data_IF_468089136204
#
_entry.id   IF_468089136204
#
_cell.length_a   1.000
_cell.length_b   1.000
_cell.length_c   1.000
_cell.angle_alpha   90.00
_cell.angle_beta   90.00
_cell.angle_gamma   90.00
#
_symmetry.space_group_name_H-M   'P 1'
#
loop_
_entity.id
_entity.type
_entity.pdbx_description
1 polymer ?
#
# COMPACT_ATOMS: atom_id res chain seq x y z
N UNK A 1 2.96 2.37 -20.20
CA UNK A 1 1.80 1.90 -19.63
C UNK A 1 2.23 0.21 -18.74
N UNK A 2 2.23 0.09 -17.92
CA UNK A 2 2.47 -1.22 -16.98
C UNK A 2 1.21 -2.15 -17.22
N UNK A 3 0.90 -2.82 -18.36
CA UNK A 3 -0.06 -3.64 -18.48
C UNK A 3 0.37 -5.00 -17.45
N UNK A 4 -0.74 -5.13 -16.09
CA UNK A 4 -0.30 -6.64 -15.29
C UNK A 4 -2.27 -6.26 -14.60
N UNK A 5 -2.00 -7.16 -14.07
CA UNK A 5 -2.79 -8.01 -12.93
C UNK A 5 -2.90 -6.61 -11.74
N UNK A 6 -3.69 -5.78 -11.39
CA UNK A 6 -3.55 -5.19 -9.79
C UNK A 6 -3.72 -6.36 -8.69
N UNK A 7 -3.00 -5.86 -7.75
CA UNK A 7 -2.89 -7.03 -6.55
C UNK A 7 -3.30 -6.35 -5.13
N UNK A 8 -4.04 -6.32 -4.22
CA UNK A 8 -4.34 -6.04 -2.93
C UNK A 8 -3.56 -6.90 -1.67
N UNK A 9 -3.54 -6.00 -0.93
CA UNK A 9 -3.16 -6.63 0.20
C UNK A 9 -4.27 -5.76 1.77
N UNK A 10 -5.20 -6.77 1.54
CA UNK A 10 -5.93 -6.10 2.78
C UNK A 10 -5.43 -6.41 4.36
N UNK A 11 -5.33 -5.48 5.48
CA UNK A 11 -4.10 -5.64 6.50
C UNK A 11 -5.27 -4.68 7.71
N UNK A 12 -5.43 -4.60 8.97
CA UNK A 12 -5.58 -4.06 9.79
C UNK A 12 -4.77 -2.86 9.64
N UNK A 13 -5.38 -1.23 10.42
CA UNK A 13 -4.54 -0.33 10.40
C UNK A 13 -3.46 -0.44 11.26
N UNK A 14 -3.00 -1.28 12.19
CA UNK A 14 -1.79 -1.35 12.91
C UNK A 14 -0.74 -2.03 12.14
N UNK A 15 -0.97 -2.91 11.79
CA UNK A 15 -0.32 -4.02 10.60
C UNK A 15 0.20 -3.22 9.08
N UNK A 16 -1.12 -2.26 8.48
CA UNK A 16 -1.11 -1.57 7.70
C UNK A 16 -0.01 -0.52 7.50
N UNK A 17 0.21 0.32 8.54
CA UNK A 17 1.45 0.98 8.67
C UNK A 17 2.32 0.31 8.54
N UNK A 18 3.00 -0.94 9.09
CA UNK A 18 4.13 -0.85 8.78
C UNK A 18 4.48 -1.42 7.08
N UNK A 19 3.35 -1.72 6.47
CA UNK A 19 3.27 -2.47 5.56
C UNK A 19 3.54 -1.06 4.50
N UNK A 20 3.31 0.26 4.52
CA UNK A 20 3.58 1.04 3.86
C UNK A 20 4.96 1.66 3.79
N UNK A 21 5.18 1.81 5.76
CA UNK A 21 6.65 1.87 5.81
C UNK A 21 7.73 1.07 5.16
N UNK A 22 7.53 -0.29 5.12
CA UNK A 22 8.76 -1.15 4.88
C UNK A 22 8.31 -2.26 3.20
N UNK A 23 7.16 -1.87 2.56
CA UNK A 23 7.14 -2.44 1.19
C UNK A 23 7.96 -1.46 0.68
N UNK A 24 8.89 -1.76 -0.07
CA UNK A 24 9.49 -0.95 -1.12
C UNK A 24 8.72 -0.30 -2.27
N UNK A 25 8.37 1.17 -2.38
CA UNK A 25 7.52 1.73 -3.34
C UNK A 25 7.61 1.28 -4.38
N UNK A 26 8.80 0.85 -5.18
CA UNK A 26 9.38 0.32 -6.44
C UNK A 26 8.65 -0.89 -6.87
N UNK A 27 8.70 -1.88 -5.79
CA UNK A 27 8.17 -3.30 -5.94
C UNK A 27 6.22 -2.84 -6.13
N UNK A 28 5.93 -2.22 -5.14
CA UNK A 28 4.74 -1.95 -5.01
C UNK A 28 4.05 -1.20 -6.58
N UNK A 29 5.14 -0.60 -7.32
CA UNK A 29 4.94 -0.04 -8.60
C UNK A 29 4.47 -1.44 -9.48
N UNK A 30 5.85 -1.56 -9.32
CA UNK A 30 5.84 -3.19 -10.36
C UNK A 30 5.12 -4.04 -10.38
N UNK A 31 4.56 -4.84 -9.60
CA UNK A 31 3.69 -5.39 -9.04
C UNK A 31 1.82 -4.73 -9.25
N UNK A 32 1.76 -3.45 -9.36
CA UNK A 32 0.14 -3.19 -9.20
C UNK A 32 0.08 -2.89 -7.78
N UNK A 33 0.38 -3.02 -6.92
CA UNK A 33 -0.11 -3.55 -5.46
C UNK A 33 -0.39 -2.04 -4.95
N UNK A 34 -1.96 -2.42 -3.94
CA UNK A 34 -2.13 -1.46 -2.82
C UNK A 34 -2.49 -2.10 -1.36
N UNK A 35 -1.84 -1.44 -0.62
CA UNK A 35 -2.39 -1.38 0.75
C UNK A 35 -3.58 -0.93 1.15
N UNK A 36 -4.19 -1.83 1.68
CA UNK A 36 -6.15 -1.30 2.05
C UNK A 36 -5.50 -1.74 4.40
N UNK A 37 -5.97 -0.16 4.21
CA UNK A 37 -6.11 -0.27 6.02
C UNK A 37 -7.23 -0.37 6.04
N UNK A 38 -7.58 -1.10 7.13
CA UNK A 38 -9.07 -1.18 7.71
C UNK A 38 -8.75 -0.61 8.88
N UNK A 39 -9.92 0.43 9.55
CA UNK A 39 -9.71 0.51 10.77
C UNK A 39 -10.89 -0.72 11.93
N UNK A 40 -10.91 0.05 12.99
CA UNK A 40 -11.93 -0.45 13.83
C UNK A 40 -13.08 -0.65 13.69
N UNK A 41 -13.55 0.91 13.11
CA UNK A 41 -14.78 1.28 12.20
C UNK A 41 -15.04 0.56 11.07
N UNK A 42 -14.26 -0.07 10.08
CA UNK A 42 -14.56 -0.69 8.89
C UNK A 42 -13.82 0.44 7.96
N UNK A 43 -13.60 1.14 8.57
CA UNK A 43 -13.30 2.37 7.23
C UNK A 43 -12.17 1.40 6.93
N UNK A 44 -11.75 1.76 5.42
CA UNK A 44 -10.98 1.27 4.58
C UNK A 44 -9.87 2.46 3.96
N UNK A 45 -8.43 2.59 4.29
CA UNK A 45 -8.11 3.82 3.60
C UNK A 45 -7.19 2.81 2.37
N UNK A 46 -6.68 2.82 0.85
CA UNK A 46 -6.13 2.48 0.23
C UNK A 46 -4.74 3.69 -0.22
N UNK A 47 -3.88 2.71 0.05
CA UNK A 47 -2.14 3.36 -0.01
C UNK A 47 -1.66 3.05 -1.39
N UNK A 48 -1.63 3.67 -2.34
CA UNK A 48 -0.99 3.17 -3.73
C UNK A 48 0.84 3.32 -3.46
N UNK A 49 1.54 2.75 -4.70
CA UNK A 49 2.85 3.17 -4.72
C UNK A 49 3.08 4.85 -4.35
N UNK A 50 2.50 5.42 -4.79
CA UNK A 50 2.80 6.96 -4.64
C UNK A 50 2.97 7.22 -2.92
N UNK A 51 1.75 6.64 -1.97
CA UNK A 51 1.57 7.21 -1.25
C UNK A 51 3.37 6.50 -0.10
N UNK A 52 3.40 5.40 -0.88
CA UNK A 52 4.54 4.34 0.04
C UNK A 52 5.82 5.31 -0.11
N UNK A 53 6.05 6.03 -1.61
CA UNK A 53 7.10 6.31 -1.65
C UNK A 53 7.31 8.16 -0.89
N UNK A 54 6.15 8.49 -0.92
CA UNK A 54 5.96 9.67 0.00
C UNK A 54 6.49 9.42 1.55
N UNK A 55 6.33 8.37 2.01
CA UNK A 55 6.90 7.93 3.66
C UNK A 55 8.11 7.48 3.54
N UNK A 56 8.74 7.09 2.51
CA UNK A 56 9.78 6.44 2.10
C UNK A 56 11.18 7.54 1.62
N UNK A 57 10.90 8.50 0.96
CA UNK A 57 11.52 9.50 0.95
C UNK A 57 11.55 11.07 1.56
N UNK A 58 12.62 10.99 1.98
CA UNK A 58 12.75 12.45 2.54
C UNK A 58 12.63 14.02 1.57
#
# INVERSE_FOLDING_TARGET
MIEGKAHGLGLPASSARIAVRRIPWQVAQQLLLYVFSVDSKGKVTKYSWRELQKVQTP
#
